data_IF_360804397357
#
_entry.id   IF_360804397357
#
_cell.length_a   1.000
_cell.length_b   1.000
_cell.length_c   1.000
_cell.angle_alpha   90.00
_cell.angle_beta   90.00
_cell.angle_gamma   90.00
#
_symmetry.space_group_name_H-M   'P 1'
#
loop_
_entity.id
_entity.type
_entity.pdbx_description
1 polymer ?
#
# COMPACT_ATOMS: atom_id res chain seq x y z
N UNK A 1 -8.76 -21.34 -7.55
CA UNK A 1 -8.42 -20.32 -8.46
C UNK A 1 -6.93 -20.88 -8.70
N UNK A 2 -6.03 -21.25 -9.83
CA UNK A 2 -4.72 -20.75 -9.93
C UNK A 2 -4.38 -19.25 -9.67
N UNK A 3 -3.28 -18.76 -9.25
CA UNK A 3 -2.46 -17.85 -8.51
C UNK A 3 -1.17 -17.83 -9.26
N UNK A 4 -1.11 -18.15 -10.87
CA UNK A 4 0.04 -18.39 -11.87
C UNK A 4 0.93 -16.84 -11.99
N UNK A 5 1.95 -16.54 -12.48
CA UNK A 5 2.47 -15.54 -13.13
C UNK A 5 1.81 -14.48 -13.99
N UNK A 6 0.55 -15.11 -14.68
CA UNK A 6 -0.60 -14.52 -15.93
C UNK A 6 -1.30 -13.87 -14.88
N UNK A 7 -2.07 -14.82 -14.29
CA UNK A 7 -2.70 -14.05 -13.15
C UNK A 7 -2.39 -12.73 -12.24
N UNK A 8 -1.21 -12.84 -12.43
CA UNK A 8 -0.58 -11.61 -11.50
C UNK A 8 -0.38 -10.52 -12.52
N UNK A 9 -0.08 -10.68 -13.84
CA UNK A 9 0.61 -9.50 -14.29
C UNK A 9 -0.69 -9.08 -15.09
N UNK A 10 -2.18 -9.37 -15.49
CA UNK A 10 -3.51 -9.04 -15.42
C UNK A 10 -4.11 -8.31 -14.41
N UNK A 11 -3.24 -7.80 -13.19
CA UNK A 11 -3.79 -7.07 -11.95
C UNK A 11 -2.86 -5.86 -12.28
N UNK A 12 -1.90 -5.86 -12.74
CA UNK A 12 -1.01 -4.20 -12.95
C UNK A 12 -0.95 -3.73 -14.15
N UNK A 13 -0.83 -2.39 -14.12
CA UNK A 13 -1.07 -1.47 -15.57
C UNK A 13 0.77 -2.23 -15.87
N UNK A 14 0.45 -1.91 -17.69
CA UNK A 14 1.47 -2.41 -17.94
C UNK A 14 2.83 -1.64 -18.08
N UNK A 15 3.00 -0.71 -17.34
CA UNK A 15 4.44 0.24 -16.67
C UNK A 15 4.94 -0.29 -15.81
N UNK A 16 4.46 -1.17 -14.99
CA UNK A 16 5.41 -1.79 -13.82
C UNK A 16 5.27 -3.07 -14.43
N UNK A 17 5.01 -3.88 -15.80
CA UNK A 17 5.66 -5.15 -15.90
C UNK A 17 6.72 -5.43 -15.97
N UNK A 18 7.99 -4.00 -16.59
CA UNK A 18 9.12 -4.78 -16.36
C UNK A 18 9.87 -5.18 -15.09
N UNK A 19 9.48 -4.15 -13.74
CA UNK A 19 9.97 -4.54 -12.65
C UNK A 19 9.24 -5.96 -12.06
N UNK A 20 8.27 -6.23 -12.67
CA UNK A 20 7.04 -7.53 -12.10
C UNK A 20 8.16 -8.69 -12.97
N UNK A 21 8.34 -8.34 -13.83
CA UNK A 21 9.15 -9.46 -14.93
C UNK A 21 10.87 -9.83 -13.87
N UNK A 22 10.88 -8.84 -13.45
CA UNK A 22 12.45 -8.50 -13.24
C UNK A 22 12.26 -9.35 -11.48
N UNK A 23 11.16 -9.64 -10.58
CA UNK A 23 11.35 -10.18 -9.28
C UNK A 23 10.26 -11.06 -9.59
N UNK A 24 10.06 -12.12 -10.09
CA UNK A 24 8.68 -12.78 -10.65
C UNK A 24 9.41 -14.21 -10.44
N UNK A 25 10.63 -14.12 -11.14
CA UNK A 25 11.10 -15.48 -11.35
C UNK A 25 12.36 -16.22 -9.83
N UNK A 26 12.15 -14.58 -8.71
CA UNK A 26 13.10 -14.98 -8.08
C UNK A 26 12.30 -15.85 -6.73
N UNK A 27 13.69 -16.45 -6.29
CA UNK A 27 13.10 -18.04 -5.15
C UNK A 27 11.94 -17.27 -4.19
N UNK A 28 12.29 -15.92 -3.71
CA UNK A 28 11.00 -15.54 -3.04
C UNK A 28 9.68 -15.50 -3.00
N UNK A 29 9.82 -14.47 -4.65
CA UNK A 29 8.85 -14.55 -4.97
C UNK A 29 7.51 -15.58 -5.46
N UNK A 30 8.12 -17.13 -6.00
CA UNK A 30 8.07 -18.11 -6.33
C UNK A 30 7.36 -18.67 -5.17
N UNK A 31 7.82 -18.54 -3.48
CA UNK A 31 7.25 -18.65 -1.94
C UNK A 31 6.06 -18.21 -1.59
N UNK A 32 6.23 -16.23 -2.22
CA UNK A 32 4.87 -15.64 -2.16
C UNK A 32 3.83 -16.58 -3.29
N UNK A 33 3.89 -16.89 -4.14
CA UNK A 33 3.15 -17.58 -5.11
C UNK A 33 2.66 -18.43 -4.53
N UNK A 34 2.58 -19.29 -3.60
CA UNK A 34 2.74 -20.81 -3.56
C UNK A 34 1.53 -20.60 -2.16
N UNK A 35 1.98 -19.78 -1.18
CA UNK A 35 1.33 -19.14 -0.40
C UNK A 35 -0.13 -18.19 -0.40
N UNK A 36 -0.08 -17.40 -1.79
CA UNK A 36 -1.33 -17.05 -1.81
C UNK A 36 -2.30 -18.49 -2.49
N UNK A 37 -1.59 -19.19 -3.02
CA UNK A 37 -2.23 -19.90 -3.54
C UNK A 37 -3.12 -21.22 -2.53
N UNK A 38 -2.37 -21.47 -1.88
CA UNK A 38 -2.92 -22.01 -0.80
C UNK A 38 -3.78 -21.52 0.18
N UNK A 39 -3.67 -20.30 0.41
CA UNK A 39 -4.65 -18.90 1.19
C UNK A 39 -6.09 -19.08 0.13
N UNK A 40 -5.62 -18.69 -1.21
CA UNK A 40 -6.83 -18.37 -2.09
C UNK A 40 -7.51 -19.55 -2.08
N UNK A 41 -7.19 -21.14 -1.91
CA UNK A 41 -7.79 -22.44 -1.65
C UNK A 41 -8.66 -22.67 -0.36
N UNK A 42 -7.85 -22.27 0.31
CA UNK A 42 -8.95 -22.18 2.11
C UNK A 42 -9.48 -20.79 2.38
N UNK A 43 -9.52 -19.60 0.92
CA UNK A 43 -10.81 -18.99 1.31
C UNK A 43 -9.91 -17.55 2.22
N UNK A 44 -9.22 -17.56 2.83
CA UNK A 44 -8.34 -16.98 4.32
C UNK A 44 -7.41 -15.98 3.60
N UNK A 45 -7.71 -15.55 2.44
CA UNK A 45 -6.61 -14.69 1.86
C UNK A 45 -7.18 -13.10 1.92
N UNK A 46 -6.58 -12.17 2.53
CA UNK A 46 -6.81 -10.84 2.64
C UNK A 46 -5.48 -9.74 1.92
N UNK A 47 -6.06 -9.21 1.28
CA UNK A 47 -6.91 -9.18 0.16
C UNK A 47 -7.52 -10.17 -0.63
N UNK A 48 -8.18 -10.21 -1.20
CA UNK A 48 -8.84 -11.15 -2.30
C UNK A 48 -7.72 -11.13 -3.35
N UNK A 49 -7.68 -12.50 -4.07
CA UNK A 49 -6.75 -12.29 -4.83
C UNK A 49 -6.27 -11.63 -6.17
N UNK A 50 -7.87 -10.67 -6.75
CA UNK A 50 -7.76 -10.29 -7.41
C UNK A 50 -7.68 -8.90 -7.28
N UNK A 51 -7.20 -8.49 -5.85
CA UNK A 51 -6.89 -7.28 -5.23
C UNK A 51 -5.36 -6.95 -4.32
N UNK A 52 -4.73 -7.82 -4.53
CA UNK A 52 -3.27 -7.97 -4.32
C UNK A 52 -2.43 -7.03 -4.81
N UNK A 53 -2.48 -6.58 -6.24
CA UNK A 53 -1.93 -5.74 -6.44
C UNK A 53 -2.50 -4.22 -7.28
N UNK A 54 -3.86 -4.41 -6.58
CA UNK A 54 -4.71 -2.98 -6.98
C UNK A 54 -3.88 -1.74 -6.48
N UNK A 55 -3.43 -1.51 -6.35
CA UNK A 55 -1.97 -0.32 -6.31
C UNK A 55 -1.61 -0.06 -7.45
N UNK A 56 -0.94 -1.07 -7.98
CA UNK A 56 -0.46 -1.51 -9.31
C UNK A 56 -1.21 -1.34 -10.39
N UNK A 57 -2.75 -1.11 -10.29
CA UNK A 57 -3.46 -1.07 -11.49
C UNK A 57 -3.93 -0.35 -11.55
N UNK A 58 -4.07 0.67 -10.37
CA UNK A 58 -4.81 2.02 -10.03
C UNK A 58 -4.01 2.77 -10.40
N UNK A 59 -2.72 2.95 -9.81
CA UNK A 59 -1.43 4.23 -10.33
C UNK A 59 -0.58 3.47 -11.50
N UNK A 60 -1.11 3.74 -12.61
CA UNK A 60 -0.13 4.12 -13.23
C UNK A 60 1.67 4.43 -13.23
N UNK A 61 2.82 4.17 -13.85
CA UNK A 61 3.72 4.65 -13.35
C UNK A 61 4.36 6.15 -14.03
N UNK A 62 3.65 6.57 -14.54
CA UNK A 62 4.04 7.52 -15.50
C UNK A 62 2.57 8.72 -14.72
N UNK A 63 1.84 8.47 -13.61
CA UNK A 63 1.13 9.59 -13.21
C UNK A 63 1.46 8.79 -11.95
N UNK A 64 2.16 8.29 -11.72
CA UNK A 64 2.79 8.57 -9.62
C UNK A 64 3.39 9.79 -9.46
N UNK A 65 2.19 10.30 -8.39
CA UNK A 65 2.93 11.80 -7.73
C UNK A 65 3.49 11.84 -6.17
N UNK A 66 2.48 10.66 -5.43
CA UNK A 66 2.93 10.13 -3.98
C UNK A 66 3.04 8.92 -3.38
N UNK A 67 3.64 8.52 -2.99
CA UNK A 67 3.63 7.28 -2.03
C UNK A 67 3.29 7.29 -0.92
N UNK A 68 2.30 6.53 -0.22
CA UNK A 68 2.23 5.73 0.69
C UNK A 68 2.21 4.90 1.03
N UNK A 69 2.86 4.96 2.63
CA UNK A 69 3.43 3.37 2.66
C UNK A 69 3.09 2.45 4.00
N UNK A 70 2.12 1.65 3.53
CA UNK A 70 1.54 1.00 5.00
C UNK A 70 2.10 -0.42 5.20
N UNK A 71 1.69 -1.27 6.49
CA UNK A 71 2.20 -1.89 7.12
C UNK A 71 1.90 -3.28 6.17
N UNK A 72 0.69 -3.62 6.69
CA UNK A 72 0.03 -4.81 6.08
C UNK A 72 -1.51 -4.53 5.83
N UNK A 73 -2.36 -5.32 4.59
CA UNK A 73 -3.96 -5.49 4.74
C UNK A 73 -4.40 -5.44 6.32
N UNK A 74 -5.71 -4.64 5.99
CA UNK A 74 -6.73 -4.79 7.15
C UNK A 74 -7.08 -6.74 7.08
N UNK A 75 -6.90 -7.34 8.39
CA UNK A 75 -6.87 -8.47 8.38
C UNK A 75 -8.58 -9.56 8.39
N UNK A 76 -9.49 -8.37 8.59
CA UNK A 76 -10.92 -8.85 8.67
C UNK A 76 -11.17 -9.34 7.33
N UNK A 77 -12.47 -10.31 7.22
CA UNK A 77 -12.98 -11.15 6.11
C UNK A 77 -13.31 -9.92 5.50
N UNK A 78 -13.18 -9.78 3.84
CA UNK A 78 -13.26 -8.91 3.42
C UNK A 78 -12.87 -7.37 3.23
N UNK A 79 -12.28 -7.00 4.66
CA UNK A 79 -12.17 -5.73 4.59
C UNK A 79 -11.12 -5.11 3.68
N UNK A 80 -10.11 -5.20 4.08
CA UNK A 80 -9.20 -5.08 2.32
C UNK A 80 -9.56 -5.20 1.35
N UNK A 81 -9.47 -3.95 0.15
CA UNK A 81 -9.58 -3.41 -0.87
C UNK A 81 -8.28 -3.86 -2.32
N UNK A 82 -6.74 -3.61 -1.15
CA UNK A 82 -5.52 -3.93 -1.77
C UNK A 82 -4.63 -2.75 -1.97
N UNK A 83 -5.73 -1.39 -1.68
CA UNK A 83 -4.59 -0.20 -1.24
C UNK A 83 -4.73 0.10 0.28
N UNK A 84 -3.61 0.41 0.89
CA UNK A 84 -3.45 0.50 2.45
C UNK A 84 -4.15 1.74 3.01
N UNK A 85 -4.63 2.00 3.98
CA UNK A 85 -5.35 2.51 4.57
C UNK A 85 -7.09 2.05 4.49
N UNK A 86 -7.02 1.64 2.94
CA UNK A 86 -8.27 1.77 2.60
C UNK A 86 -8.88 0.31 3.08
N UNK A 87 -10.37 0.41 2.78
CA UNK A 87 -11.42 -0.80 3.12
C UNK A 87 -12.57 -0.84 1.78
N UNK A 88 -13.26 -1.78 1.49
CA UNK A 88 -14.87 -2.27 0.89
C UNK A 88 -15.39 -0.96 1.33
N UNK A 89 -16.28 -0.23 0.39
CA UNK A 89 -17.21 0.80 1.21
C UNK A 89 -18.55 -0.02 1.81
N UNK A 90 -18.69 -1.09 1.84
CA UNK A 90 -19.59 -1.88 2.73
C UNK A 90 -19.00 -2.44 3.96
N UNK A 91 -17.76 -1.64 3.83
CA UNK A 91 -17.02 -2.16 5.54
C UNK A 91 -17.45 -1.00 6.99
N UNK A 92 -17.14 -0.79 7.99
CA UNK A 92 -16.52 -0.18 8.86
C UNK A 92 -15.55 0.97 8.74
N UNK A 93 -15.50 1.65 8.17
CA UNK A 93 -14.47 3.14 8.51
C UNK A 93 -13.65 2.64 9.75
N UNK A 94 -12.27 2.31 9.26
CA UNK A 94 -11.53 1.63 10.40
C UNK A 94 -11.06 2.98 11.21
N UNK A 95 -10.23 3.11 12.71
CA UNK A 95 -10.26 3.91 13.00
C UNK A 95 -8.54 4.80 12.68
N UNK A 96 -7.51 4.12 12.07
CA UNK A 96 -6.38 4.69 11.17
C UNK A 96 -7.25 5.57 10.34
N UNK A 97 -8.11 5.14 9.10
CA UNK A 97 -8.79 5.75 7.93
C UNK A 97 -9.56 7.26 8.74
N UNK A 98 -10.53 7.08 9.40
CA UNK A 98 -11.12 7.52 9.85
C UNK A 98 -10.29 9.13 10.58
N UNK A 99 -8.99 8.67 11.20
CA UNK A 99 -8.28 9.47 11.69
C UNK A 99 -7.35 10.22 10.65
N UNK A 100 -6.92 9.43 9.53
CA UNK A 100 -6.81 10.45 7.97
C UNK A 100 -8.27 11.32 7.59
N UNK A 101 -8.98 10.70 7.47
CA UNK A 101 -10.31 12.07 6.96
C UNK A 101 -10.13 13.38 7.99
N UNK A 102 -10.43 12.43 9.31
CA UNK A 102 -10.43 14.13 10.61
C UNK A 102 -9.19 14.85 10.24
N UNK A 103 -7.75 14.67 9.95
CA UNK A 103 -6.68 15.42 9.66
C UNK A 103 -6.94 16.03 8.46
N UNK A 104 -7.47 15.18 7.31
CA UNK A 104 -7.56 16.53 6.20
C UNK A 104 -8.42 17.51 6.40
N UNK A 105 -10.10 17.25 7.09
CA UNK A 105 -10.90 18.31 7.51
C UNK A 105 -9.92 19.37 8.22
N UNK A 106 -9.95 18.88 8.87
CA UNK A 106 -9.14 19.75 10.21
C UNK A 106 -8.25 20.66 9.34
N UNK A 107 -7.05 20.30 8.62
CA UNK A 107 -6.09 21.49 7.47
C UNK A 107 -6.83 22.02 6.61
N UNK A 108 -7.58 21.40 5.71
CA UNK A 108 -8.41 21.88 4.86
C UNK A 108 -10.09 22.77 4.95
N UNK A 109 -10.03 22.97 6.15
CA UNK A 109 -10.99 22.92 7.03
C UNK A 109 -12.68 22.91 5.85
N UNK A 110 -12.44 21.70 5.54
CA UNK A 110 -13.44 21.20 4.24
C UNK A 110 -12.97 19.56 4.70
N UNK A 111 -14.73 18.98 4.99
CA UNK A 111 -14.74 17.41 5.07
C UNK A 111 -14.06 17.34 3.57
N UNK A 112 -13.44 16.27 3.46
CA UNK A 112 -13.06 15.18 2.13
C UNK A 112 -14.39 14.49 1.51
N UNK A 113 -14.45 14.50 -0.05
CA UNK A 113 -15.59 13.95 -0.56
C UNK A 113 -14.95 12.94 -1.29
N UNK A 114 -14.56 12.27 -0.51
CA UNK A 114 -13.48 10.70 -0.81
C UNK A 114 -14.02 9.51 0.15
N UNK A 115 -14.52 8.60 -1.14
CA UNK A 115 -15.04 7.25 -0.07
C UNK A 115 -13.77 6.48 0.54
N UNK A 116 -13.81 5.31 1.33
CA UNK A 116 -13.24 4.87 2.38
C UNK A 116 -12.49 3.53 1.62
N UNK A 117 -13.02 3.56 0.31
CA UNK A 117 -12.26 2.72 -0.83
C UNK A 117 -10.54 3.29 -1.17
N UNK A 118 -10.92 4.58 -0.87
CA UNK A 118 -9.95 5.55 -1.62
C UNK A 118 -9.29 5.60 -3.28
N UNK A 119 -9.86 5.15 -3.79
CA UNK A 119 -9.30 4.51 -5.48
C UNK A 119 -9.65 6.13 -5.87
N UNK A 120 -10.18 6.78 -5.55
CA UNK A 120 -10.31 8.41 -6.27
C UNK A 120 -8.40 9.14 -6.05
N UNK A 121 -8.26 8.52 -5.14
CA UNK A 121 -6.92 9.20 -4.75
C UNK A 121 -5.74 8.26 -5.42
N UNK A 122 -5.75 7.02 -5.48
CA UNK A 122 -4.64 6.32 -6.64
C UNK A 122 -5.24 6.92 -8.33
N UNK A 123 -6.26 7.08 -8.59
CA UNK A 123 -6.96 7.21 -9.55
C UNK A 123 -6.17 9.06 -10.27
N UNK A 124 -5.69 9.82 -9.19
CA UNK A 124 -4.81 10.97 -9.40
C UNK A 124 -3.56 10.93 -9.14
N UNK A 125 -2.66 9.83 -8.75
CA UNK A 125 -1.05 9.20 -8.73
C UNK A 125 -0.97 9.08 -7.17
N UNK A 126 -1.67 8.92 -6.59
CA UNK A 126 -1.58 8.15 -4.91
C UNK A 126 -1.13 7.05 -5.01
N UNK A 127 0.28 6.51 -4.81
CA UNK A 127 0.17 4.52 -5.08
C UNK A 127 0.21 4.43 -3.23
N UNK A 128 -0.90 3.81 -3.00
CA UNK A 128 -0.93 3.29 -1.59
C UNK A 128 -0.59 1.90 -1.13
N UNK A 129 0.87 1.91 -1.17
CA UNK A 129 1.60 0.14 -1.09
C UNK A 129 1.60 -0.02 0.37
N UNK A 130 0.95 -1.33 0.72
CA UNK A 130 1.62 -1.61 1.64
C UNK A 130 2.47 -2.67 1.76
N UNK A 131 3.55 -2.84 3.07
CA UNK A 131 4.79 -3.06 2.62
C UNK A 131 4.69 -5.15 2.67
N UNK A 132 3.54 -5.25 3.19
CA UNK A 132 2.99 -6.68 2.75
C UNK A 132 2.04 -6.64 2.14
N UNK A 133 1.47 -7.09 0.87
CA UNK A 133 0.33 -7.35 -0.34
C UNK A 133 -0.33 -8.10 0.49
N UNK A 134 -0.48 -9.37 1.02
CA UNK A 134 -1.25 -10.02 1.64
C UNK A 134 -1.01 -10.23 3.43
N UNK A 135 -2.56 -10.72 4.22
CA UNK A 135 -2.23 -11.31 5.47
C UNK A 135 -3.54 -12.67 5.25
N UNK A 136 -3.08 -13.39 6.50
CA UNK A 136 -4.29 -14.82 6.46
C UNK A 136 -5.80 -14.07 7.07
N UNK A 137 -7.10 -14.03 6.78
CA UNK A 137 -8.07 -13.86 7.57
C UNK A 137 -8.04 -13.86 8.91
N UNK A 138 -8.15 -13.09 9.85
CA UNK A 138 -8.28 -12.88 11.43
C UNK A 138 -6.52 -12.95 12.50
N UNK A 139 -5.33 -13.20 11.02
CA UNK A 139 -4.31 -13.26 11.92
C UNK A 139 -2.79 -11.88 11.14
N UNK A 140 -3.32 -10.98 11.52
CA UNK A 140 -2.51 -9.83 11.53
C UNK A 140 -0.92 -9.91 10.78
N UNK A 141 0.32 -9.92 10.29
CA UNK A 141 1.18 -9.65 10.17
C UNK A 141 1.67 -11.08 9.64
N UNK A 142 0.47 -12.03 9.80
CA UNK A 142 0.81 -13.51 9.25
C UNK A 142 1.58 -13.37 7.84
N UNK A 143 1.89 -12.73 7.21
CA UNK A 143 2.99 -12.84 5.81
C UNK A 143 3.68 -11.92 6.06
N UNK A 144 4.06 -11.18 7.00
CA UNK A 144 4.96 -10.48 7.50
C UNK A 144 6.62 -11.31 6.88
N UNK A 145 7.12 -12.01 6.98
CA UNK A 145 8.11 -12.95 6.67
C UNK A 145 8.20 -13.86 5.60
N UNK A 146 6.98 -13.79 4.48
CA UNK A 146 6.65 -14.34 3.54
C UNK A 146 7.99 -13.87 2.42
N UNK A 147 8.36 -12.77 2.21
CA UNK A 147 9.30 -11.77 1.33
C UNK A 147 8.58 -11.01 0.47
N UNK A 148 7.24 -10.22 1.24
CA UNK A 148 6.69 -9.23 0.67
C UNK A 148 7.34 -7.87 0.34
N UNK A 149 8.08 -7.97 1.99
CA UNK A 149 9.25 -6.40 2.09
C UNK A 149 10.14 -6.70 1.37
N UNK A 150 10.68 -7.44 -0.01
CA UNK A 150 11.48 -7.74 -0.49
C UNK A 150 11.40 -6.95 -1.82
N UNK A 151 9.95 -7.69 -2.60
CA UNK A 151 9.54 -7.49 -3.30
C UNK A 151 8.89 -5.43 -3.34
N UNK A 152 8.32 -5.09 -2.33
CA UNK A 152 7.76 -3.55 -1.98
C UNK A 152 8.71 -2.82 -1.98
N UNK A 153 10.36 -3.38 -0.88
CA UNK A 153 11.23 -2.63 -0.93
C UNK A 153 11.93 -2.16 -2.69
N UNK A 154 12.40 -3.25 -3.63
CA UNK A 154 12.35 -2.87 -4.86
C UNK A 154 11.08 -2.11 -5.67
N UNK A 155 10.27 -1.89 -5.13
CA UNK A 155 9.56 -1.41 -6.22
C UNK A 155 9.85 0.27 -5.50
N UNK A 156 10.06 0.83 -3.72
CA UNK A 156 10.08 2.31 -3.87
C UNK A 156 11.75 2.50 -4.14
N UNK A 157 12.43 1.36 -4.25
CA UNK A 157 14.21 1.44 -4.67
C UNK A 157 14.02 2.09 -6.29
N UNK A 158 12.76 1.48 -7.15
CA UNK A 158 12.57 1.62 -8.26
C UNK A 158 11.98 2.85 -8.40
N UNK A 159 11.04 3.53 -8.10
CA UNK A 159 10.45 4.52 -7.65
C UNK A 159 11.30 5.71 -7.84
N UNK A 160 12.06 5.52 -6.73
CA UNK A 160 13.39 6.60 -6.31
C UNK A 160 14.35 6.18 -7.16
N UNK A 161 14.86 5.62 -8.17
CA UNK A 161 16.26 5.81 -9.00
C UNK A 161 15.21 6.23 -10.00
N UNK A 162 14.23 5.54 -10.91
CA UNK A 162 13.41 6.36 -12.27
C UNK A 162 12.17 7.57 -11.89
N UNK A 163 11.93 8.01 -11.09
CA UNK A 163 11.38 9.14 -10.85
C UNK A 163 11.74 10.11 -10.49
N UNK A 164 11.28 11.59 -10.59
CA UNK A 164 11.89 12.74 -9.73
C UNK A 164 10.81 13.45 -9.13
N UNK A 165 10.50 14.23 -8.04
CA UNK A 165 9.83 15.20 -7.45
C UNK A 165 8.43 14.36 -6.93
N UNK A 166 8.29 12.72 -6.42
CA UNK A 166 7.40 12.03 -5.68
C UNK A 166 7.61 12.29 -4.20
N UNK A 167 6.55 12.48 -3.73
CA UNK A 167 6.52 12.95 -2.20
C UNK A 167 6.11 11.39 -1.56
N UNK A 168 6.52 11.33 -0.35
CA UNK A 168 6.73 10.09 0.16
C UNK A 168 6.05 10.00 1.53
N UNK A 169 5.23 9.58 1.72
CA UNK A 169 4.35 9.74 3.14
C UNK A 169 4.76 8.37 3.77
N UNK A 170 5.82 8.66 5.21
CA UNK A 170 6.17 7.76 6.00
C UNK A 170 5.46 7.76 7.02
N UNK A 171 4.66 7.03 7.51
CA UNK A 171 3.63 7.24 9.07
C UNK A 171 3.98 5.78 10.10
N UNK A 172 4.63 6.40 10.87
CA UNK A 172 4.89 5.85 12.32
C UNK A 172 6.61 5.37 11.83
N UNK A 173 6.69 4.32 12.76
CA UNK A 173 8.11 3.91 12.89
C UNK A 173 8.53 2.62 11.82
N UNK A 174 7.45 1.71 11.53
CA UNK A 174 7.67 0.78 10.43
C UNK A 174 8.24 1.67 9.09
N UNK A 175 7.01 2.51 9.06
CA UNK A 175 7.47 3.28 7.31
C UNK A 175 8.31 3.65 7.69
N UNK A 176 9.05 4.75 8.52
CA UNK A 176 10.24 5.62 8.67
C UNK A 176 11.47 4.97 8.04
N UNK A 177 11.68 3.44 8.33
CA UNK A 177 12.78 2.65 8.01
C UNK A 177 13.10 2.50 6.51
N UNK A 178 12.10 2.82 5.91
CA UNK A 178 11.91 2.49 4.40
C UNK A 178 12.64 3.83 3.66
N UNK A 179 13.13 4.79 4.55
CA UNK A 179 13.44 6.09 4.30
C UNK A 179 14.98 6.21 3.57
N UNK A 180 15.69 5.05 3.79
CA UNK A 180 16.95 4.56 3.24
C UNK A 180 16.82 3.87 1.76
N UNK A 181 15.61 3.50 1.28
CA UNK A 181 15.60 3.31 0.17
C UNK A 181 15.73 4.58 -0.76
N UNK A 182 14.89 5.54 -0.77
CA UNK A 182 14.62 6.67 -1.17
C UNK A 182 15.55 8.03 -1.73
N UNK A 183 16.16 8.23 -2.75
CA UNK A 183 17.22 9.67 -3.21
C UNK A 183 16.14 10.69 -2.22
N UNK A 184 16.66 11.68 -1.14
CA UNK A 184 16.16 12.69 -1.05
C UNK A 184 16.56 14.09 -1.94
N UNK A 185 17.22 13.76 -2.69
CA UNK A 185 18.23 14.48 -3.46
C UNK A 185 16.62 14.89 -4.33
N UNK A 186 16.24 13.58 -4.99
CA UNK A 186 15.31 13.70 -5.86
C UNK A 186 13.84 13.93 -5.25
N UNK A 187 13.52 13.16 -4.09
CA UNK A 187 12.10 13.06 -3.51
C UNK A 187 11.85 14.38 -2.18
N UNK A 188 10.65 14.34 -2.32
CA UNK A 188 10.22 14.54 -1.01
C UNK A 188 9.89 13.34 0.09
N UNK A 189 10.31 13.78 1.11
CA UNK A 189 9.95 12.59 2.39
C UNK A 189 9.10 13.46 3.37
N UNK A 190 7.71 12.86 3.93
CA UNK A 190 7.34 13.37 5.02
C UNK A 190 6.80 12.97 6.02
N UNK A 191 7.34 13.02 7.21
CA UNK A 191 7.51 11.87 8.21
C UNK A 191 6.21 12.26 9.14
N UNK A 192 5.01 11.91 9.75
CA UNK A 192 4.11 11.26 11.06
C UNK A 192 4.43 10.22 11.75
N UNK A 193 3.47 10.43 12.51
CA UNK A 193 3.26 9.45 13.82
C UNK A 193 2.03 8.37 12.91
N UNK A 194 2.08 6.99 13.15
CA UNK A 194 1.08 6.33 12.59
C UNK A 194 -0.49 6.56 12.94
N UNK A 195 -1.26 6.68 11.93
CA UNK A 195 -2.74 7.39 12.11
C UNK A 195 -3.49 6.47 12.72
N UNK A 196 -3.16 5.16 13.84
CA UNK A 196 -3.83 4.52 14.61
C UNK A 196 -4.27 5.04 16.17
N UNK A 197 -5.23 4.99 16.80
CA UNK A 197 -5.60 5.66 17.90
C UNK A 197 -4.32 5.55 18.78
N UNK A 198 -3.49 4.36 18.62
CA UNK A 198 -2.47 4.07 19.62
C UNK A 198 -1.16 5.17 19.81
N UNK A 199 -1.23 6.27 18.44
CA UNK A 199 0.10 7.07 18.06
C UNK A 199 -0.53 7.99 17.68
N UNK A 200 -1.68 8.35 17.34
CA UNK A 200 -2.17 9.85 16.58
C UNK A 200 -1.84 10.78 17.32
N UNK A 201 -2.52 10.23 18.64
CA UNK A 201 -2.40 11.20 19.61
C UNK A 201 -0.61 12.37 19.41
N UNK A 202 -0.03 11.34 19.15
CA UNK A 202 1.68 12.09 19.88
C UNK A 202 1.59 12.65 18.61
N UNK A 203 1.54 12.83 17.56
CA UNK A 203 1.88 13.77 16.41
C UNK A 203 1.45 13.45 14.97
N UNK A 204 -0.38 12.81 15.01
CA UNK A 204 -0.21 12.37 13.44
C UNK A 204 -0.51 13.40 13.21
N UNK A 205 0.09 14.60 12.25
CA UNK A 205 -0.19 15.76 11.63
C UNK A 205 -0.04 15.71 9.93
N UNK A 206 -0.66 16.30 9.47
CA UNK A 206 -1.05 16.23 7.74
C UNK A 206 -0.34 17.19 7.63
N UNK A 207 -0.40 18.60 8.49
CA UNK A 207 -0.61 20.04 7.39
C UNK A 207 1.21 20.04 7.29
N UNK A 208 1.82 19.11 6.92
CA UNK A 208 3.14 19.14 6.12
C UNK A 208 2.75 19.12 4.74
N UNK A 209 1.32 19.37 4.71
CA UNK A 209 1.47 18.85 3.00
C UNK A 209 0.91 20.48 2.24
N UNK A 210 1.21 21.38 3.16
CA UNK A 210 1.04 22.53 2.41
C UNK A 210 2.53 23.27 2.06
N UNK A 211 3.56 22.77 2.05
CA UNK A 211 5.09 22.61 2.35
C UNK A 211 5.42 22.90 0.41
#
# INVERSE_FOLDING_TARGET
MIINQEFLFNQVNNEWLSIFKSEVNKRYFKFIIAELESCSNENILCPSPKNIFKAFKKTSFSNLKVVIVGQDPYHGRGQANGLSFAVNNDQITPPSLKNIFNEIENDLKKRPNTRKNLESWADQGVLMLNSSLSVKSGKPNSHQNLGWNKFTDKILKYISVNKNNVVFFLWGNFAKHKQQLIDKNKHLILFSSHPSPLSSYISFNLSLIHI
#
